data_IF_434262904694
#
_entry.id   IF_434262904694
#
_cell.length_a   1.000
_cell.length_b   1.000
_cell.length_c   1.000
_cell.angle_alpha   90.00
_cell.angle_beta   90.00
_cell.angle_gamma   90.00
#
_symmetry.space_group_name_H-M   'P 1'
#
loop_
_entity.id
_entity.type
_entity.pdbx_description
1 polymer ?
#
# COMPACT_ATOMS: atom_id res chain seq x y z
N UNK A 1 17.84 13.33 7.31
CA UNK A 1 17.42 12.99 5.75
C UNK A 1 16.10 13.55 5.09
N UNK A 2 16.64 14.07 4.13
CA UNK A 2 15.62 15.21 3.41
C UNK A 2 14.81 14.55 2.73
N UNK A 3 13.46 14.64 2.81
CA UNK A 3 12.34 14.25 2.11
C UNK A 3 11.17 15.00 1.37
N UNK A 4 11.23 14.49 0.07
CA UNK A 4 10.16 14.83 -0.62
C UNK A 4 8.97 14.22 -0.76
N UNK A 5 7.52 14.61 -0.18
CA UNK A 5 6.57 13.71 0.08
C UNK A 5 5.29 14.19 -0.87
N UNK A 6 5.29 13.23 -1.90
CA UNK A 6 4.38 13.31 -3.12
C UNK A 6 2.80 12.98 -2.58
N UNK A 7 1.61 13.66 -2.56
CA UNK A 7 0.46 13.57 -1.65
C UNK A 7 0.41 13.91 -0.42
N UNK A 8 -0.33 14.62 0.23
CA UNK A 8 -0.83 14.87 1.21
C UNK A 8 -2.22 14.66 1.82
N UNK A 9 -2.41 13.41 1.92
CA UNK A 9 -3.88 12.77 1.53
C UNK A 9 -3.62 12.19 3.02
N UNK A 10 -4.93 10.84 3.38
CA UNK A 10 -5.23 10.55 4.70
C UNK A 10 -3.56 9.61 5.16
N UNK A 11 -2.55 9.14 4.47
CA UNK A 11 -1.47 8.81 5.01
C UNK A 11 -0.31 9.86 4.92
N UNK A 12 -0.09 10.29 3.68
CA UNK A 12 0.92 11.68 3.82
C UNK A 12 0.54 12.88 5.66
N UNK A 13 -0.37 12.97 5.79
CA UNK A 13 -0.59 13.44 7.15
C UNK A 13 -0.30 12.66 8.21
N UNK A 14 -0.63 11.32 7.91
CA UNK A 14 -0.38 10.65 9.41
C UNK A 14 1.14 9.89 9.41
N UNK A 15 1.49 10.03 8.17
CA UNK A 15 2.95 10.15 8.05
C UNK A 15 3.97 10.96 9.01
N UNK A 16 3.50 12.59 8.40
CA UNK A 16 3.65 14.10 9.25
C UNK A 16 3.73 13.78 10.97
N UNK A 17 2.13 13.31 11.30
CA UNK A 17 2.15 13.26 12.83
C UNK A 17 2.90 11.78 13.59
N UNK A 18 3.35 10.97 12.38
CA UNK A 18 3.72 9.47 13.02
C UNK A 18 5.58 10.00 13.10
N UNK A 19 6.38 11.15 12.14
CA UNK A 19 7.37 11.35 12.36
C UNK A 19 7.84 12.68 13.74
N UNK A 20 6.71 13.30 14.21
CA UNK A 20 6.31 14.14 14.91
C UNK A 20 6.45 13.57 16.62
N UNK A 21 5.46 12.56 16.53
CA UNK A 21 5.45 11.64 17.72
C UNK A 21 6.25 10.57 18.06
N UNK A 22 7.46 10.43 17.02
CA UNK A 22 8.28 9.54 17.22
C UNK A 22 9.41 9.93 16.98
N UNK A 23 10.02 11.31 17.08
CA UNK A 23 10.80 11.99 16.86
C UNK A 23 12.16 11.75 17.99
N UNK A 24 11.84 11.60 18.84
CA UNK A 24 12.76 11.45 19.90
C UNK A 24 13.74 9.80 19.50
N UNK A 25 13.01 8.87 19.46
CA UNK A 25 12.93 7.37 19.60
C UNK A 25 13.59 7.23 18.32
N UNK A 26 13.52 7.29 17.20
CA UNK A 26 13.78 7.36 15.70
C UNK A 26 15.29 8.03 15.22
N UNK A 27 15.92 9.31 17.00
CA UNK A 27 16.87 9.86 16.91
C UNK A 27 17.79 8.50 17.41
N UNK A 28 17.11 8.31 18.70
CA UNK A 28 17.69 7.74 19.86
C UNK A 28 18.40 6.14 19.40
N UNK A 29 17.44 5.68 18.66
CA UNK A 29 17.68 3.70 17.96
C UNK A 29 18.02 3.62 16.48
N UNK A 30 17.56 4.71 15.30
CA UNK A 30 18.34 4.79 14.16
C UNK A 30 19.20 6.04 13.93
N UNK A 31 19.44 7.11 14.33
CA UNK A 31 20.04 8.10 14.39
C UNK A 31 18.88 8.76 12.75
N UNK A 32 18.31 8.76 12.64
CA UNK A 32 16.74 9.21 12.01
C UNK A 32 16.41 9.97 12.41
N UNK A 33 16.48 11.47 11.50
CA UNK A 33 15.80 12.41 11.49
C UNK A 33 15.32 12.62 10.35
N UNK A 34 13.90 12.74 9.94
CA UNK A 34 13.72 12.81 9.04
C UNK A 34 13.27 14.53 8.46
N UNK A 35 13.55 15.12 7.55
CA UNK A 35 12.75 16.44 7.21
C UNK A 35 12.36 16.52 6.15
N UNK A 36 10.53 16.76 6.01
CA UNK A 36 10.36 17.24 5.10
C UNK A 36 10.84 18.72 4.33
N UNK A 37 11.48 18.35 3.29
CA UNK A 37 11.87 19.53 3.03
C UNK A 37 10.91 20.46 1.29
N UNK A 38 9.82 19.37 0.95
CA UNK A 38 9.20 19.81 0.20
C UNK A 38 7.66 18.64 0.15
N UNK A 39 6.84 18.97 0.09
CA UNK A 39 5.36 18.28 0.13
C UNK A 39 4.27 18.90 -1.17
N UNK A 40 3.55 18.41 -1.81
CA UNK A 40 2.63 18.74 -2.52
C UNK A 40 1.66 17.86 -2.83
N UNK A 41 0.41 18.54 -2.75
CA UNK A 41 -0.67 17.83 -3.38
C UNK A 41 -1.63 18.41 -4.25
N UNK A 42 -2.74 17.83 -5.18
CA UNK A 42 -3.06 18.08 -6.30
C UNK A 42 -3.65 19.93 -6.76
N UNK A 43 -3.55 20.55 -5.43
CA UNK A 43 -3.32 22.51 -5.43
C UNK A 43 -2.49 23.26 -5.60
N UNK A 44 -1.24 22.24 -5.11
CA UNK A 44 -0.53 23.04 -4.83
C UNK A 44 0.75 22.39 -3.89
N UNK A 45 1.75 23.08 -3.65
CA UNK A 45 3.15 23.19 -2.72
C UNK A 45 3.35 23.68 -1.57
N UNK A 46 4.05 23.06 -1.11
CA UNK A 46 4.63 23.83 0.07
C UNK A 46 6.69 23.35 0.13
N UNK A 47 7.62 24.53 0.44
CA UNK A 47 8.92 24.13 0.34
C UNK A 47 9.50 24.91 1.67
N UNK A 48 10.73 24.24 2.62
CA UNK A 48 11.14 24.70 3.01
C UNK A 48 12.69 23.80 2.95
N UNK A 49 13.91 24.55 2.83
CA UNK A 49 15.28 23.95 2.70
C UNK A 49 15.39 23.64 3.99
N UNK A 50 14.89 24.19 5.07
CA UNK A 50 15.58 23.83 6.60
C UNK A 50 14.65 22.83 6.58
N UNK A 51 13.34 22.47 6.31
CA UNK A 51 12.32 21.42 6.76
C UNK A 51 10.77 22.45 7.30
N UNK A 52 9.85 21.33 6.59
CA UNK A 52 8.85 22.08 7.04
C UNK A 52 8.39 21.85 8.77
N UNK A 53 7.63 22.76 9.44
CA UNK A 53 6.56 22.70 10.36
C UNK A 53 5.81 21.38 10.11
N UNK A 54 6.12 20.55 10.64
CA UNK A 54 4.68 18.88 10.40
C UNK A 54 3.32 19.35 11.09
N UNK A 55 3.30 20.31 11.88
CA UNK A 55 1.89 20.20 12.58
C UNK A 55 1.56 21.37 11.66
N UNK A 56 2.08 22.45 11.96
CA UNK A 56 1.47 23.37 10.93
C UNK A 56 0.93 23.03 9.83
N UNK A 57 1.81 22.26 9.18
CA UNK A 57 1.63 21.89 7.72
C UNK A 57 0.05 21.14 7.65
N UNK A 58 -0.13 20.08 8.58
CA UNK A 58 -1.36 19.66 8.76
C UNK A 58 -2.58 20.00 8.95
N UNK A 59 -2.35 21.17 10.13
CA UNK A 59 -3.04 22.26 10.46
C UNK A 59 -3.73 23.06 9.33
N UNK A 60 -2.71 23.81 8.24
CA UNK A 60 -2.82 23.87 6.78
C UNK A 60 -3.97 22.97 6.08
N UNK A 61 -3.50 22.28 5.60
CA UNK A 61 -3.87 21.11 5.10
C UNK A 61 -5.41 20.71 5.13
N UNK A 62 -6.02 20.54 6.45
CA UNK A 62 -7.38 20.25 7.34
C UNK A 62 -7.96 21.84 6.89
N UNK A 63 -7.44 23.25 7.44
CA UNK A 63 -7.82 24.08 7.35
C UNK A 63 -8.47 24.54 5.38
N UNK A 64 -7.52 24.15 4.85
CA UNK A 64 -7.85 25.38 3.52
C UNK A 64 -7.88 23.97 2.22
N UNK A 65 -7.84 22.53 2.85
CA UNK A 65 -8.03 21.85 1.96
C UNK A 65 -6.39 21.57 1.27
N UNK A 66 -5.42 22.05 0.75
CA UNK A 66 -4.09 22.27 0.56
C UNK A 66 -3.15 22.70 1.39
N UNK A 67 -2.33 21.89 0.73
CA UNK A 67 -0.61 22.58 1.73
C UNK A 67 -0.07 24.03 0.74
N UNK A 68 -0.69 24.16 -0.51
CA UNK A 68 -0.41 25.81 -0.94
C UNK A 68 -0.47 26.82 0.09
N UNK A 69 -1.19 26.62 0.97
CA UNK A 69 -1.39 27.70 2.01
C UNK A 69 -0.26 27.96 2.98
N UNK A 70 0.19 27.32 3.23
CA UNK A 70 1.62 26.86 4.06
C UNK A 70 2.42 27.99 4.72
N UNK A 71 3.27 28.46 3.28
CA UNK A 71 4.05 29.57 3.20
C UNK A 71 3.28 30.93 2.57
N UNK A 72 4.13 32.02 2.08
CA UNK A 72 3.65 33.23 1.22
C UNK A 72 4.29 32.92 -0.13
N UNK A 73 5.82 32.27 -0.43
CA UNK A 73 6.01 32.06 -1.33
C UNK A 73 6.41 30.82 -1.77
N UNK A 74 6.69 30.27 -3.09
CA UNK A 74 7.37 28.89 -3.38
C UNK A 74 6.07 27.77 -3.28
N UNK A 75 4.90 28.16 -3.41
CA UNK A 75 3.82 26.78 -3.13
C UNK A 75 2.79 26.82 -4.56
N UNK A 76 3.24 27.19 -5.82
CA UNK A 76 2.87 26.57 -6.42
C UNK A 76 3.93 25.54 -7.53
N UNK A 77 4.73 25.36 -7.70
CA UNK A 77 5.97 24.23 -8.03
C UNK A 77 4.76 22.94 -8.77
N UNK A 78 4.70 22.42 -9.47
CA UNK A 78 4.45 21.36 -9.87
C UNK A 78 5.04 19.90 -9.08
N UNK A 79 4.12 19.09 -8.96
CA UNK A 79 5.09 17.98 -8.19
C UNK A 79 6.71 17.57 -8.85
N UNK A 80 6.29 17.53 -10.46
CA UNK A 80 7.55 17.24 -10.97
C UNK A 80 8.89 18.11 -10.86
N UNK A 81 8.45 19.71 -10.84
CA UNK A 81 9.47 20.38 -10.78
C UNK A 81 9.91 20.58 -9.28
N UNK A 82 9.42 20.17 -8.69
CA UNK A 82 9.76 19.60 -6.85
C UNK A 82 10.67 19.14 -6.56
N UNK A 83 10.15 18.15 -7.33
CA UNK A 83 11.17 16.35 -7.71
C UNK A 83 12.66 17.22 -8.17
N UNK A 84 12.60 18.08 -9.08
CA UNK A 84 13.68 18.03 -10.10
C UNK A 84 14.69 19.09 -9.79
N UNK A 85 13.78 20.24 -8.73
CA UNK A 85 14.36 21.14 -8.26
C UNK A 85 15.21 21.23 -6.91
N UNK A 86 14.83 20.49 -5.87
CA UNK A 86 14.67 20.39 -4.64
C UNK A 86 16.34 19.29 -4.30
N UNK A 87 17.12 19.36 -3.23
CA UNK A 87 18.04 18.26 -3.18
C UNK A 87 17.45 17.81 -1.82
N UNK A 88 17.04 16.63 -2.33
CA UNK A 88 16.47 15.38 -1.10
C UNK A 88 17.10 13.98 -1.53
N UNK A 89 16.83 13.30 -0.40
CA UNK A 89 17.53 12.15 -0.36
C UNK A 89 16.67 10.99 -0.52
N UNK A 90 15.29 11.47 -0.27
CA UNK A 90 14.08 9.88 -0.26
C UNK A 90 13.05 10.76 -0.79
N UNK A 91 12.18 10.27 -1.78
CA UNK A 91 10.76 10.52 -2.70
C UNK A 91 10.19 9.85 -1.97
N UNK A 92 8.56 10.05 -1.31
CA UNK A 92 7.49 9.34 -0.80
C UNK A 92 6.39 9.63 -1.63
N UNK A 93 6.19 8.39 -1.99
CA UNK A 93 5.00 8.68 -3.12
C UNK A 93 3.90 7.95 -1.99
N UNK A 94 2.74 9.16 -2.17
CA UNK A 94 1.42 8.82 -1.58
C UNK A 94 0.31 9.19 -2.39
N UNK A 95 0.24 9.43 -3.72
CA UNK A 95 -0.72 9.56 -4.35
C UNK A 95 -1.50 8.56 -4.51
N UNK A 96 -3.13 9.03 -4.74
CA UNK A 96 -3.79 7.85 -5.09
C UNK A 96 -3.37 6.29 -6.20
N UNK A 97 -3.79 5.53 -5.82
CA UNK A 97 -3.56 4.85 -6.93
C UNK A 97 -4.35 4.92 -8.32
N UNK A 98 -3.88 5.26 -9.90
CA UNK A 98 -4.19 4.89 -10.78
C UNK A 98 -3.90 3.70 -11.49
N UNK A 99 -5.00 2.97 -12.07
CA UNK A 99 -4.55 1.16 -12.95
C UNK A 99 -5.13 1.37 -14.39
N UNK A 100 -5.13 2.93 -15.03
CA UNK A 100 -5.21 2.94 -16.11
C UNK A 100 -4.39 3.63 -16.78
N UNK A 101 -3.07 4.27 -16.24
CA UNK A 101 -1.73 4.75 -16.87
C UNK A 101 -0.67 4.91 -15.57
N UNK A 102 -1.55 4.64 -14.35
CA UNK A 102 -0.15 5.03 -13.10
C UNK A 102 0.35 6.40 -12.95
N UNK A 103 -0.47 7.71 -13.62
CA UNK A 103 -0.31 8.52 -13.34
C UNK A 103 -1.07 9.72 -12.41
N UNK A 104 -0.75 10.55 -11.47
CA UNK A 104 1.27 10.98 -11.70
C UNK A 104 1.75 10.20 -10.96
N UNK A 105 1.82 9.32 -9.93
CA UNK A 105 2.43 8.17 -9.64
C UNK A 105 3.72 7.71 -10.25
N UNK A 106 3.84 7.45 -11.30
CA UNK A 106 4.61 6.77 -12.47
C UNK A 106 5.75 7.73 -12.50
N UNK A 107 5.09 8.96 -13.33
CA UNK A 107 5.93 10.18 -13.61
C UNK A 107 6.95 10.57 -12.25
N UNK A 108 6.36 10.62 -11.19
CA UNK A 108 7.17 11.20 -9.78
C UNK A 108 7.88 9.89 -9.51
N UNK A 109 8.23 8.66 -9.50
CA UNK A 109 8.98 7.58 -9.09
C UNK A 109 9.89 7.76 -10.21
N UNK A 110 9.91 7.70 -11.24
CA UNK A 110 11.02 7.42 -12.72
C UNK A 110 11.79 8.60 -12.25
N UNK A 111 11.25 10.09 -11.89
CA UNK A 111 11.86 11.51 -12.06
C UNK A 111 12.98 11.39 -11.03
N UNK A 112 12.17 10.78 -9.36
CA UNK A 112 12.86 10.82 -7.79
C UNK A 112 14.26 10.04 -8.48
N UNK A 113 13.85 8.69 -9.31
CA UNK A 113 15.15 7.87 -9.46
C UNK A 113 16.09 8.57 -9.77
N UNK A 114 15.71 9.17 -11.60
CA UNK A 114 16.87 9.98 -12.10
C UNK A 114 17.61 10.71 -11.28
N UNK A 115 17.29 11.49 -10.85
CA UNK A 115 17.19 13.00 -9.53
C UNK A 115 18.30 12.04 -8.76
N UNK A 116 18.62 10.59 -8.30
CA UNK A 116 19.60 9.74 -7.50
C UNK A 116 18.85 10.55 -6.12
N UNK A 117 17.66 10.24 -6.14
CA UNK A 117 16.71 9.99 -4.84
C UNK A 117 16.35 8.30 -4.81
N UNK A 118 16.34 7.37 -3.73
CA UNK A 118 15.59 7.06 -2.98
C UNK A 118 13.86 7.00 -3.05
N UNK A 119 13.51 5.79 -3.16
CA UNK A 119 12.02 6.02 -3.71
C UNK A 119 11.03 5.21 -2.93
N UNK A 120 10.50 5.71 -1.99
CA UNK A 120 9.07 4.69 -0.91
C UNK A 120 8.00 4.53 -1.75
N UNK A 121 7.33 4.32 -2.24
CA UNK A 121 5.83 4.00 -2.68
C UNK A 121 5.01 3.24 -2.02
N UNK A 122 4.05 4.05 -1.63
CA UNK A 122 2.43 3.33 -0.93
C UNK A 122 1.69 2.86 -2.01
N UNK A 123 1.87 3.30 -3.54
CA UNK A 123 0.82 3.90 -4.50
C UNK A 123 0.82 2.15 -5.26
N UNK A 124 0.56 1.46 -5.39
CA UNK A 124 0.31 -0.05 -6.48
C UNK A 124 -0.02 0.58 -7.57
N UNK A 125 -0.59 1.60 -8.49
CA UNK A 125 -0.54 1.88 -9.39
C UNK A 125 0.86 1.36 -10.40
N UNK A 126 2.28 2.42 -10.25
CA UNK A 126 3.05 2.35 -11.25
C UNK A 126 3.83 1.12 -10.67
N UNK A 127 3.69 -0.14 -9.42
CA UNK A 127 3.99 -1.13 -9.53
C UNK A 127 3.82 -2.43 -10.25
N UNK A 128 1.81 -1.72 -9.95
CA UNK A 128 0.97 -3.04 -10.83
C UNK A 128 1.31 -3.31 -12.44
N UNK A 129 1.96 -1.93 -13.06
CA UNK A 129 1.42 -1.93 -14.40
C UNK A 129 3.11 -1.34 -14.86
N UNK A 130 4.20 -1.98 -13.79
CA UNK A 130 5.76 -1.53 -14.99
C UNK A 130 7.04 -1.82 -13.53
N UNK A 131 6.85 -3.39 -12.79
CA UNK A 131 7.12 -3.66 -11.88
C UNK A 131 8.70 -3.80 -11.98
N UNK A 132 8.87 -4.68 -13.27
CA UNK A 132 10.62 -5.02 -13.51
C UNK A 132 11.12 -3.79 -13.53
N UNK A 133 10.02 -3.27 -15.09
CA UNK A 133 11.33 -1.71 -15.15
C UNK A 133 11.17 -0.78 -14.32
N UNK A 134 10.85 -1.27 -13.04
CA UNK A 134 10.83 0.36 -11.96
C UNK A 134 12.00 -0.17 -11.36
N UNK A 135 11.82 -1.76 -11.01
CA UNK A 135 13.31 -2.47 -10.43
C UNK A 135 14.39 -2.03 -11.09
N UNK A 136 14.91 -2.25 -12.31
CA UNK A 136 15.64 -2.17 -13.26
C UNK A 136 16.24 -0.40 -13.57
N UNK A 137 15.24 0.29 -13.16
CA UNK A 137 15.31 1.64 -13.33
C UNK A 137 16.24 2.01 -11.74
N UNK A 138 15.64 1.51 -10.89
CA UNK A 138 16.19 2.19 -9.28
C UNK A 138 17.94 1.50 -9.35
N UNK A 139 18.21 0.11 -10.00
CA UNK A 139 19.14 -0.21 -9.70
C UNK A 139 20.20 0.22 -10.95
N UNK A 140 19.52 0.78 -11.86
CA UNK A 140 20.67 1.49 -13.21
C UNK A 140 21.23 2.84 -12.52
N UNK A 141 20.12 3.44 -11.21
CA UNK A 141 20.62 4.89 -11.18
C UNK A 141 21.33 4.17 -9.46
N UNK A 142 21.14 3.22 -9.09
CA UNK A 142 22.08 3.44 -7.79
C UNK A 142 21.24 3.50 -6.32
N UNK A 143 20.24 3.49 -7.00
CA UNK A 143 19.18 3.79 -5.63
C UNK A 143 18.40 2.76 -5.08
N UNK A 144 17.70 3.07 -3.72
CA UNK A 144 16.60 1.83 -4.03
C UNK A 144 15.20 2.05 -3.81
N UNK A 145 14.22 1.06 -4.12
CA UNK A 145 12.66 1.35 -4.17
C UNK A 145 12.03 0.18 -3.45
N UNK A 146 11.51 1.22 -2.51
CA UNK A 146 10.66 0.61 -1.57
C UNK A 146 9.17 0.72 -1.70
N UNK A 147 8.56 -0.66 -1.24
CA UNK A 147 7.30 -0.31 -1.46
C UNK A 147 6.23 -1.06 -0.55
N UNK A 148 6.68 -1.46 0.72
CA UNK A 148 6.42 -2.51 2.03
C UNK A 148 4.66 -1.77 1.78
N UNK A 149 4.26 -0.77 1.86
CA UNK A 149 2.78 -0.33 2.59
C UNK A 149 1.98 -0.48 1.01
N UNK A 150 2.26 -0.51 -0.17
CA UNK A 150 1.38 -1.10 -1.01
C UNK A 150 0.24 -2.73 -0.92
N UNK A 151 0.79 -3.65 -0.46
CA UNK A 151 0.42 -4.71 -0.25
C UNK A 151 0.59 -4.99 1.45
N UNK A 152 -0.94 -4.97 2.01
CA UNK A 152 -0.96 -5.70 3.46
C UNK A 152 -0.61 -4.26 4.66
N UNK A 153 -0.74 -2.82 3.60
CA UNK A 153 -0.74 -1.23 5.09
C UNK A 153 0.61 -1.74 5.78
N UNK A 154 0.22 -1.23 7.08
CA UNK A 154 1.10 -1.76 8.00
C UNK A 154 1.71 -3.48 8.26
N UNK A 155 0.99 -4.41 7.76
CA UNK A 155 1.44 -5.77 7.76
C UNK A 155 2.66 -5.67 7.34
N UNK A 156 3.73 -6.29 7.85
CA UNK A 156 5.35 -6.42 6.93
C UNK A 156 4.70 -7.88 5.75
N UNK A 157 3.92 -7.34 4.68
CA UNK A 157 3.52 -9.14 3.92
C UNK A 157 4.99 -9.35 3.14
N UNK A 158 5.22 -8.41 2.52
CA UNK A 158 6.04 -8.54 1.84
C UNK A 158 7.92 -8.57 2.02
N UNK A 159 7.89 -7.90 3.30
CA UNK A 159 8.69 -8.43 4.01
C UNK A 159 9.03 -9.31 5.01
N UNK A 160 8.21 -10.42 4.93
CA UNK A 160 7.92 -11.31 5.70
C UNK A 160 8.23 -12.29 5.00
N UNK A 161 7.75 -12.63 3.34
CA UNK A 161 8.08 -13.45 2.58
C UNK A 161 10.12 -13.41 1.82
N UNK A 162 9.81 -12.02 2.09
CA UNK A 162 11.16 -11.70 0.83
C UNK A 162 13.00 -11.93 2.62
N UNK A 163 12.44 -11.41 3.50
CA UNK A 163 13.17 -11.53 4.82
C UNK A 163 12.92 -12.57 5.75
N UNK A 164 11.99 -13.00 5.78
CA UNK A 164 12.12 -14.23 6.94
C UNK A 164 11.80 -15.54 6.21
N UNK A 165 11.15 -15.65 4.97
CA UNK A 165 11.33 -16.70 4.82
C UNK A 165 12.46 -17.02 3.24
N UNK A 166 13.17 -16.03 3.49
CA UNK A 166 14.74 -16.01 2.83
C UNK A 166 15.48 -18.07 2.88
N UNK A 167 15.61 -18.02 1.67
CA UNK A 167 15.95 -19.37 1.38
C UNK A 167 14.94 -20.19 1.36
N UNK A 168 13.68 -20.11 1.49
CA UNK A 168 12.67 -21.07 1.35
C UNK A 168 12.29 -21.34 0.18
N UNK A 169 12.04 -22.37 -0.71
CA UNK A 169 11.03 -22.19 -2.02
C UNK A 169 9.74 -22.18 -2.07
N UNK A 170 9.09 -20.63 -2.12
CA UNK A 170 7.42 -20.37 -2.30
C UNK A 170 7.12 -20.69 -3.20
N UNK A 171 6.41 -22.45 -3.08
CA UNK A 171 5.21 -22.86 -4.09
C UNK A 171 4.07 -21.88 -4.62
N UNK A 172 3.25 -21.57 -3.55
CA UNK A 172 2.58 -20.78 -3.47
C UNK A 172 2.04 -19.96 -3.14
N UNK A 173 0.75 -19.18 -2.74
CA UNK A 173 0.28 -18.27 -1.86
C UNK A 173 -1.08 -17.74 -2.13
N UNK A 174 -1.86 -17.61 -0.61
CA UNK A 174 -3.79 -17.05 -0.93
C UNK A 174 -3.37 -16.12 0.14
N UNK A 175 -4.31 -15.00 -0.01
CA UNK A 175 -4.57 -14.35 1.12
C UNK A 175 -6.18 -13.31 0.62
N UNK A 176 -6.46 -12.89 1.33
CA UNK A 176 -7.49 -11.68 1.68
C UNK A 176 -6.57 -10.54 1.94
N UNK A 177 -6.45 -10.29 0.54
CA UNK A 177 -5.90 -8.56 0.35
C UNK A 177 -6.55 -7.37 0.48
N UNK A 178 -8.05 -7.54 0.31
CA UNK A 178 -8.73 -6.03 0.19
C UNK A 178 -9.87 -6.38 1.71
N UNK A 179 -9.74 -5.42 3.10
CA UNK A 179 -10.77 -5.06 3.94
C UNK A 179 -11.89 -4.85 3.86
N UNK A 180 -11.99 -4.12 2.63
CA UNK A 180 -13.81 -4.13 2.16
C UNK A 180 -14.30 -4.77 1.91
N UNK A 181 -14.07 -5.84 1.03
CA UNK A 181 -14.91 -7.10 0.47
C UNK A 181 -14.80 -7.73 1.54
N UNK A 182 -13.92 -8.02 2.50
CA UNK A 182 -13.91 -8.97 3.58
C UNK A 182 -14.92 -8.27 4.48
N UNK A 183 -15.03 -7.38 5.28
CA UNK A 183 -15.78 -7.09 5.59
C UNK A 183 -17.57 -6.89 5.37
N UNK A 184 -17.65 -6.64 3.63
CA UNK A 184 -18.71 -6.62 3.48
C UNK A 184 -18.97 -8.23 3.52
N UNK A 185 -18.40 -9.23 3.14
CA UNK A 185 -18.61 -10.66 3.23
C UNK A 185 -18.85 -11.26 4.60
N UNK A 186 -17.97 -10.89 5.69
CA UNK A 186 -17.96 -11.08 7.12
C UNK A 186 -19.57 -10.58 7.43
N UNK A 187 -20.05 -9.20 7.65
CA UNK A 187 -21.28 -8.94 7.74
C UNK A 187 -22.77 -9.40 6.50
N UNK A 188 -22.37 -10.10 5.65
CA UNK A 188 -23.37 -10.97 5.34
C UNK A 188 -23.82 -11.99 5.75
N UNK A 189 -22.38 -12.98 6.39
CA UNK A 189 -22.27 -14.17 7.19
C UNK A 189 -22.98 -13.83 8.71
N UNK A 190 -22.86 -12.68 8.71
CA UNK A 190 -24.00 -12.34 10.15
C UNK A 190 -25.55 -12.10 9.79
N UNK A 191 -25.80 -11.74 8.81
CA UNK A 191 -27.16 -12.17 8.27
C UNK A 191 -27.66 -10.69 7.52
N UNK A 192 -27.02 -9.67 7.39
CA UNK A 192 -26.97 -8.95 5.94
C UNK A 192 -26.99 -9.44 4.89
N UNK A 193 -28.14 -8.34 4.02
CA UNK A 193 -27.74 -8.60 2.89
C UNK A 193 -26.54 -7.82 1.67
N UNK A 194 -26.21 -7.92 1.03
CA UNK A 194 -25.25 -7.61 -0.20
C UNK A 194 -25.47 -5.81 0.07
N UNK A 195 -26.69 -5.15 -0.37
CA UNK A 195 -27.04 -4.14 -0.30
C UNK A 195 -26.49 -3.23 1.16
N UNK A 196 -27.35 -3.73 2.10
CA UNK A 196 -27.24 -3.40 3.37
C UNK A 196 -25.99 -2.90 3.88
N UNK A 197 -24.61 -4.25 3.68
CA UNK A 197 -23.62 -4.33 4.19
C UNK A 197 -22.83 -3.87 3.63
N UNK A 198 -23.12 -2.85 1.79
CA UNK A 198 -22.72 -2.20 0.90
C UNK A 198 -22.42 -0.77 1.08
N UNK A 199 -24.28 -0.48 1.89
CA UNK A 199 -24.29 0.63 2.79
C UNK A 199 -23.99 0.91 3.97
N UNK A 200 -23.75 0.13 4.88
CA UNK A 200 -22.82 0.04 6.11
C UNK A 200 -21.65 0.30 5.86
N UNK A 201 -20.68 -0.33 4.84
CA UNK A 201 -19.08 -0.25 4.20
C UNK A 201 -19.30 1.21 3.83
N UNK A 202 -19.82 1.96 2.76
CA UNK A 202 -20.10 3.22 2.69
C UNK A 202 -20.02 4.18 3.69
N UNK A 203 -20.57 4.01 4.61
CA UNK A 203 -21.57 4.92 5.71
C UNK A 203 -19.99 4.80 6.99
N UNK A 204 -19.28 3.99 6.74
CA UNK A 204 -17.94 3.81 7.68
C UNK A 204 -16.41 4.27 6.47
N UNK A 205 -16.74 5.01 5.40
CA UNK A 205 -15.45 5.17 4.43
C UNK A 205 -14.88 4.22 4.07
N UNK A 206 -15.34 2.82 4.13
CA UNK A 206 -14.26 1.76 3.78
C UNK A 206 -13.99 1.88 2.38
N UNK A 207 -15.66 1.79 1.46
CA UNK A 207 -15.57 2.14 0.20
C UNK A 207 -15.10 3.05 -0.23
N UNK A 208 -13.96 2.94 -1.48
CA UNK A 208 -13.15 4.07 -2.58
C UNK A 208 -14.59 4.84 -3.11
N UNK A 209 -14.36 5.85 -4.11
CA UNK A 209 -15.24 6.85 -4.66
C UNK A 209 -15.20 5.95 -5.84
N UNK A 210 -14.87 5.35 -6.38
CA UNK A 210 -14.76 4.18 -7.59
C UNK A 210 -15.03 3.17 -6.71
N UNK A 211 -16.07 1.81 -6.84
CA UNK A 211 -16.42 1.22 -5.97
C UNK A 211 -15.84 0.02 -6.92
N UNK A 212 -15.67 -0.16 -7.69
CA UNK A 212 -15.24 -1.10 -8.73
C UNK A 212 -13.60 -1.64 -8.41
N UNK A 213 -12.98 -0.48 -7.68
CA UNK A 213 -11.60 -0.42 -6.87
C UNK A 213 -11.65 -2.26 -6.00
N UNK A 214 -12.72 -1.92 -5.10
CA UNK A 214 -13.11 -2.78 -4.09
C UNK A 214 -13.67 -4.19 -4.51
N UNK A 215 -15.03 -3.72 -4.86
CA UNK A 215 -15.97 -4.74 -5.59
C UNK A 215 -15.74 -5.94 -6.77
N UNK A 216 -15.14 -4.98 -7.10
CA UNK A 216 -14.64 -5.99 -8.54
C UNK A 216 -13.77 -6.58 -8.10
N UNK A 217 -12.41 -6.04 -7.34
CA UNK A 217 -11.45 -6.94 -7.08
C UNK A 217 -10.62 -6.37 -7.76
N UNK A 218 -10.07 -5.17 -8.40
CA UNK A 218 -9.38 -4.62 -8.88
C UNK A 218 -8.09 -4.09 -8.36
N UNK A 219 -8.77 -3.86 -6.68
CA UNK A 219 -7.10 -3.83 -5.97
C UNK A 219 -6.47 -4.87 -4.86
N UNK A 220 -7.51 -6.12 -4.91
CA UNK A 220 -6.19 -7.46 -4.48
C UNK A 220 -5.75 -7.88 -5.74
N UNK A 221 -6.29 -7.90 -7.23
CA UNK A 221 -5.63 -7.61 -7.97
C UNK A 221 -4.32 -7.23 -8.64
N UNK A 222 -4.03 -5.90 -8.05
CA UNK A 222 -2.84 -5.29 -8.20
C UNK A 222 -2.21 -5.85 -7.31
N UNK A 223 -2.47 -6.32 -5.65
CA UNK A 223 -1.42 -6.60 -4.47
C UNK A 223 -0.98 -7.97 -5.13
N UNK A 224 -1.75 -8.73 -5.91
CA UNK A 224 -1.55 -9.90 -6.29
C UNK A 224 -0.40 -9.72 -7.31
N UNK A 225 -0.35 -9.19 -8.18
CA UNK A 225 0.37 -8.66 -9.31
C UNK A 225 1.35 -8.02 -8.47
N UNK A 226 1.48 -7.04 -7.69
CA UNK A 226 2.86 -6.90 -6.91
C UNK A 226 3.56 -7.96 -6.39
N UNK A 227 2.90 -8.87 -5.32
CA UNK A 227 3.21 -9.83 -4.63
C UNK A 227 3.84 -11.23 -5.96
N UNK A 228 2.97 -11.64 -6.94
CA UNK A 228 3.72 -12.00 -7.89
C UNK A 228 4.87 -11.68 -8.77
N UNK A 229 5.12 -10.72 -8.75
CA UNK A 229 6.38 -10.16 -9.45
C UNK A 229 7.45 -9.85 -8.35
N UNK A 230 7.24 -9.40 -7.38
CA UNK A 230 8.42 -9.86 -6.32
C UNK A 230 8.74 -10.98 -5.74
N UNK A 231 7.76 -11.57 -5.29
CA UNK A 231 8.10 -12.82 -4.62
C UNK A 231 8.15 -13.87 -5.11
N UNK A 232 7.97 -14.18 -5.76
CA UNK A 232 7.75 -15.19 -7.31
C UNK A 232 8.97 -15.30 -8.49
N UNK A 233 8.89 -13.31 -8.73
CA UNK A 233 9.55 -13.43 -10.12
C UNK A 233 8.72 -13.45 -11.55
N UNK A 234 7.45 -13.48 -11.38
CA UNK A 234 6.40 -13.84 -12.27
C UNK A 234 6.52 -12.92 -13.70
N UNK A 235 6.95 -11.63 -13.66
CA UNK A 235 6.65 -10.92 -14.79
C UNK A 235 5.54 -10.29 -15.05
N UNK A 236 4.49 -10.91 -14.29
CA UNK A 236 3.20 -10.59 -14.93
C UNK A 236 2.63 -8.92 -14.59
N UNK A 237 1.60 -8.63 -15.24
CA UNK A 237 0.82 -7.42 -15.17
C UNK A 237 -0.89 -7.46 -15.16
N UNK A 238 -1.60 -6.86 -14.64
CA UNK A 238 -3.22 -6.77 -14.27
C UNK A 238 -4.03 -8.03 -15.45
N UNK A 239 -3.70 -8.09 -16.61
CA UNK A 239 -4.28 -8.77 -17.11
C UNK A 239 -4.04 -9.97 -17.31
N UNK A 240 -3.12 -10.41 -16.80
CA UNK A 240 -2.67 -11.89 -16.59
C UNK A 240 -3.52 -12.44 -15.65
N UNK A 241 -4.23 -11.64 -14.35
CA UNK A 241 -5.00 -12.12 -13.37
C UNK A 241 -6.49 -12.88 -13.78
N UNK A 242 -7.03 -13.92 -13.05
CA UNK A 242 -8.19 -14.45 -13.47
C UNK A 242 -8.81 -13.46 -11.98
N UNK A 243 -10.03 -12.51 -12.88
CA UNK A 243 -10.23 -11.84 -11.73
C UNK A 243 -11.88 -11.89 -11.52
N UNK A 244 -12.77 -12.63 -11.15
CA UNK A 244 -14.11 -12.03 -10.29
C UNK A 244 -14.00 -11.50 -9.13
N UNK A 245 -15.25 -10.64 -8.82
CA UNK A 245 -15.34 -9.46 -7.47
C UNK A 245 -16.27 -9.98 -6.69
N UNK A 246 -17.13 -9.41 -6.14
CA UNK A 246 -18.24 -10.03 -4.86
C UNK A 246 -19.17 -9.82 -5.44
N UNK A 247 -19.62 -9.20 -6.43
CA UNK A 247 -21.45 -8.17 -6.79
C UNK A 247 -22.13 -9.55 -7.04
N UNK A 248 -21.95 -10.99 -7.78
CA UNK A 248 -22.92 -11.34 -7.40
C UNK A 248 -23.28 -12.55 -6.58
N UNK A 249 -22.05 -12.80 -5.53
CA UNK A 249 -22.37 -13.00 -4.37
C UNK A 249 -23.38 -12.65 -3.25
N UNK A 250 -24.72 -13.95 -3.39
CA UNK A 250 -25.84 -14.00 -2.85
C UNK A 250 -25.66 -14.92 -1.31
N UNK A 251 -26.78 -14.22 -0.64
CA UNK A 251 -27.03 -14.67 0.56
C UNK A 251 -27.28 -16.29 0.53
N UNK A 252 -27.49 -17.11 -0.40
CA UNK A 252 -27.22 -18.31 -0.65
C UNK A 252 -25.99 -18.81 -0.80
N UNK A 253 -25.05 -18.44 -1.14
CA UNK A 253 -23.84 -18.93 -1.76
C UNK A 253 -23.46 -18.35 -0.03
N UNK A 254 -23.66 -17.39 0.63
CA UNK A 254 -22.93 -17.45 1.94
C UNK A 254 -23.99 -19.07 3.09
N UNK A 255 -25.36 -19.06 2.77
CA UNK A 255 -25.94 -19.88 3.85
C UNK A 255 -25.35 -21.09 3.45
N UNK A 256 -25.16 -21.33 2.07
CA UNK A 256 -24.28 -22.64 1.80
C UNK A 256 -23.10 -23.32 2.16
N UNK A 257 -21.67 -22.16 2.10
CA UNK A 257 -20.75 -22.80 2.83
C UNK A 257 -21.26 -22.42 4.33
N UNK A 258 -22.02 -21.81 4.95
CA UNK A 258 -22.22 -21.99 6.29
C UNK A 258 -22.45 -23.68 6.77
N UNK A 259 -23.26 -23.91 5.94
CA UNK A 259 -24.04 -25.61 6.50
C UNK A 259 -22.33 -26.46 6.42
N UNK A 260 -21.55 -26.12 5.47
CA UNK A 260 -20.08 -27.02 5.13
C UNK A 260 -19.17 -26.25 6.43
N UNK A 261 -19.46 -25.40 7.70
CA UNK A 261 -18.37 -25.13 8.13
C UNK A 261 -17.55 -24.43 7.05
N UNK A 262 -18.15 -23.63 6.25
CA UNK A 262 -16.97 -22.54 5.54
C UNK A 262 -17.48 -21.16 5.56
N UNK A 263 -16.75 -20.11 5.22
CA UNK A 263 -17.02 -19.37 4.78
C UNK A 263 -17.08 -18.26 2.95
N UNK A 264 -17.73 -17.53 2.84
CA UNK A 264 -16.85 -17.15 1.61
C UNK A 264 -15.80 -16.01 1.20
N UNK A 265 -15.28 -15.80 1.02
CA UNK A 265 -14.09 -15.01 1.33
C UNK A 265 -13.19 -14.48 -0.06
N UNK A 266 -13.02 -13.12 -0.30
CA UNK A 266 -12.56 -12.88 -1.98
C UNK A 266 -10.67 -13.00 -1.89
N UNK A 267 -10.48 -14.38 -1.91
CA UNK A 267 -9.16 -14.87 -2.19
C UNK A 267 -8.48 -14.03 -3.27
N UNK A 268 -6.96 -13.78 -3.15
CA UNK A 268 -6.07 -13.32 -4.01
C UNK A 268 -5.24 -14.53 -3.59
N UNK A 269 -5.10 -15.77 -4.93
CA UNK A 269 -3.85 -16.56 -5.34
C UNK A 269 -3.15 -16.84 -6.44
N UNK A 270 -1.77 -16.98 -5.78
CA UNK A 270 -1.04 -17.33 -7.15
C UNK A 270 -0.50 -18.84 -6.69
N UNK A 271 -0.80 -20.04 -7.58
CA UNK A 271 -0.29 -21.17 -7.77
C UNK A 271 -0.13 -21.58 -9.19
N UNK A 272 -1.02 -22.39 -9.36
CA UNK A 272 -0.13 -22.66 -11.17
C UNK A 272 -0.78 -21.52 -12.20
N UNK A 273 -1.70 -20.73 -11.55
CA UNK A 273 -2.44 -19.34 -12.17
C UNK A 273 -2.27 -18.38 -11.09
N UNK A 274 -2.99 -17.10 -11.30
CA UNK A 274 -3.20 -15.93 -10.79
C UNK A 274 -4.63 -15.91 -10.55
N UNK A 275 -5.07 -15.99 -9.52
CA UNK A 275 -6.50 -15.30 -9.56
C UNK A 275 -6.78 -14.93 -8.13
N UNK A 276 -7.67 -14.15 -8.63
CA UNK A 276 -8.92 -13.39 -7.46
C UNK A 276 -10.12 -13.85 -7.82
N UNK A 277 -10.95 -14.06 -6.78
CA UNK A 277 -12.38 -15.09 -6.43
C UNK A 277 -13.04 -14.68 -5.76
N UNK A 278 -13.94 -14.71 -4.96
CA UNK A 278 -14.92 -15.25 -4.15
C UNK A 278 -14.87 -16.96 -3.39
N UNK A 279 -14.14 -17.34 -2.99
CA UNK A 279 -14.28 -19.00 -2.59
C UNK A 279 -14.52 -19.09 -1.02
N UNK A 280 -15.38 -20.55 -0.84
CA UNK A 280 -15.25 -21.08 0.47
C UNK A 280 -13.96 -21.41 1.42
N UNK A 281 -13.94 -20.90 1.93
CA UNK A 281 -13.13 -21.30 3.05
C UNK A 281 -13.50 -22.24 4.32
N UNK A 282 -12.75 -22.64 4.75
CA UNK A 282 -12.96 -23.13 6.27
C UNK A 282 -12.76 -22.47 7.13
N UNK A 283 -13.71 -22.40 8.20
CA UNK A 283 -13.81 -21.60 9.13
C UNK A 283 -12.86 -21.82 10.33
N UNK A 284 -12.24 -22.58 10.23
CA UNK A 284 -11.11 -23.46 10.68
C UNK A 284 -9.76 -22.89 10.42
N UNK A 285 -9.65 -22.20 9.11
CA UNK A 285 -8.29 -22.10 8.40
C UNK A 285 -8.10 -20.60 8.77
N UNK A 286 -6.30 -20.32 8.93
CA UNK A 286 -6.16 -19.41 9.31
C UNK A 286 -6.55 -18.08 8.91
N UNK A 287 -6.22 -18.65 7.44
CA UNK A 287 -7.27 -17.31 6.69
C UNK A 287 -8.27 -16.75 6.50
N UNK A 288 -9.07 -18.09 6.88
CA UNK A 288 -10.42 -17.22 7.76
C UNK A 288 -11.11 -16.33 8.53
N UNK A 289 -10.22 -15.19 8.40
CA UNK A 289 -10.26 -13.75 9.00
C UNK A 289 -11.70 -12.64 8.97
N UNK A 290 -11.95 -12.53 9.83
CA UNK A 290 -13.42 -11.45 9.89
C UNK A 290 -13.25 -10.24 9.62
N UNK A 291 -14.10 -9.03 9.39
CA UNK A 291 -14.03 -7.83 9.47
C UNK A 291 -12.72 -7.07 8.43
N UNK A 292 -12.09 -5.97 8.68
CA UNK A 292 -11.73 -5.45 8.39
C UNK A 292 -9.57 -6.40 7.58
N UNK A 293 -9.50 -7.07 8.51
CA UNK A 293 -8.41 -7.59 8.14
C UNK A 293 -7.77 -8.31 6.84
N UNK A 294 -7.04 -8.52 7.02
CA UNK A 294 -6.02 -9.06 5.88
C UNK A 294 -5.56 -9.93 6.22
N UNK A 295 -4.77 -11.02 5.41
CA UNK A 295 -4.19 -12.49 6.15
C UNK A 295 -3.69 -12.99 4.90
N UNK A 296 -2.59 -13.33 5.09
CA UNK A 296 -1.83 -14.26 3.43
C UNK A 296 -1.49 -15.27 4.25
N UNK A 297 -1.24 -16.22 3.78
CA UNK A 297 -0.71 -18.19 3.72
C UNK A 297 0.06 -18.22 2.71
N UNK A 298 1.80 -17.90 3.10
CA UNK A 298 2.92 -18.63 2.04
C UNK A 298 3.30 -19.81 2.18
N UNK A 299 3.09 -20.84 1.15
CA UNK A 299 3.50 -22.56 1.59
C UNK A 299 4.40 -22.40 0.90
N UNK A 300 5.38 -22.95 1.38
CA UNK A 300 6.77 -23.84 1.09
C UNK A 300 7.11 -24.73 1.06
N UNK A 301 7.63 -25.24 0.12
CA UNK A 301 7.96 -27.01 0.01
C UNK A 301 8.58 -27.69 1.03
N UNK A 302 9.44 -26.92 2.47
CA UNK A 302 9.88 -27.60 2.99
C UNK A 302 8.80 -27.48 4.32
N UNK A 303 8.86 -25.65 5.03
CA UNK A 303 8.28 -25.28 5.92
C UNK A 303 6.96 -25.67 6.43
N UNK A 304 6.16 -26.14 5.13
CA UNK A 304 4.67 -25.76 5.31
C UNK A 304 4.18 -24.52 4.95
N UNK A 305 3.12 -24.27 5.54
CA UNK A 305 2.35 -22.89 5.02
C UNK A 305 2.37 -22.23 6.56
N UNK A 306 2.28 -21.10 6.52
CA UNK A 306 2.85 -19.93 7.58
C UNK A 306 1.76 -18.71 6.99
N UNK A 307 1.03 -18.37 8.00
CA UNK A 307 0.35 -17.27 7.71
C UNK A 307 0.10 -15.74 8.38
N UNK A 308 0.52 -15.02 7.82
CA UNK A 308 0.33 -13.22 8.61
C UNK A 308 -0.96 -12.87 8.38
N UNK A 309 -1.24 -11.99 9.48
CA UNK A 309 -2.97 -11.72 9.74
C UNK A 309 -2.36 -10.33 10.66
N UNK A 310 -2.90 -9.12 9.52
CA UNK A 310 -3.68 -8.15 10.66
C UNK A 310 -4.08 -6.93 9.86
N UNK A 311 -3.72 -5.42 10.10
CA UNK A 311 -4.82 -4.65 9.25
C UNK A 311 -4.00 -4.39 7.86
N UNK A 312 -5.06 -4.40 6.84
CA UNK A 312 -4.23 -3.99 5.41
C UNK A 312 -4.69 -2.81 4.92
N UNK A 313 -5.12 -1.76 5.51
CA UNK A 313 -5.29 -0.62 5.71
C UNK A 313 -5.27 0.52 6.33
N UNK A 314 -5.28 1.75 6.30
CA UNK A 314 -5.17 2.96 7.33
C UNK A 314 -3.98 3.79 7.79
N UNK A 315 -4.44 4.87 7.67
CA UNK A 315 -3.57 5.92 7.04
C UNK A 315 -2.17 5.63 8.03
N UNK A 316 -2.11 5.92 9.17
CA UNK A 316 -1.19 5.00 10.51
C UNK A 316 -0.61 3.87 10.35
N UNK A 317 -1.21 2.53 9.85
CA UNK A 317 -0.72 1.66 9.06
C UNK A 317 0.33 1.63 8.19
N UNK A 318 -0.32 3.05 7.14
CA UNK A 318 0.27 2.75 6.05
C UNK A 318 1.67 3.44 6.11
N UNK A 319 1.29 4.39 7.04
CA UNK A 319 2.28 5.43 7.30
C UNK A 319 3.95 4.44 8.01
N UNK A 320 3.68 3.54 8.81
CA UNK A 320 4.48 2.66 9.86
C UNK A 320 4.86 2.04 8.69
N UNK A 321 4.37 1.47 7.44
CA UNK A 321 5.27 0.74 6.59
C UNK A 321 6.19 1.79 5.71
N UNK A 322 5.81 2.50 5.03
CA UNK A 322 6.88 3.56 5.07
C UNK A 322 7.84 4.46 6.24
N UNK A 323 7.15 4.34 7.47
CA UNK A 323 8.68 4.50 8.45
C UNK A 323 9.49 3.37 8.46
N UNK A 324 9.02 1.89 8.06
CA UNK A 324 10.20 0.84 8.25
C UNK A 324 11.12 0.80 6.76
N UNK A 325 10.05 0.98 5.87
CA UNK A 325 11.43 1.10 4.22
C UNK A 325 12.19 2.58 4.52
N UNK A 326 11.71 3.43 5.42
CA UNK A 326 12.49 5.00 5.44
C UNK A 326 14.21 4.77 6.27
N UNK A 327 13.95 3.37 7.51
CA UNK A 327 14.39 2.77 8.22
C UNK A 327 15.69 2.01 7.62
N UNK A 328 15.25 1.23 6.41
CA UNK A 328 16.25 0.07 6.26
C UNK A 328 17.08 1.49 4.96
N UNK A 329 16.14 2.00 4.20
CA UNK A 329 17.30 3.33 3.84
C UNK A 329 18.03 3.55 4.23
N UNK A 330 17.83 3.96 5.57
CA UNK A 330 18.82 4.98 5.90
C UNK A 330 19.89 3.90 6.41
N UNK A 331 20.00 2.43 7.13
CA UNK A 331 20.76 1.48 7.29
C UNK A 331 21.56 1.46 6.12
N UNK A 332 20.87 0.79 4.67
CA UNK A 332 21.84 1.51 3.58
C UNK A 332 22.77 1.85 3.35
N UNK A 333 22.44 3.39 3.19
CA UNK A 333 23.52 4.54 3.24
C UNK A 333 24.18 4.39 4.28
N UNK A 334 24.42 3.90 5.40
CA UNK A 334 25.36 3.93 6.46
C UNK A 334 26.40 2.60 6.48
N UNK A 335 26.08 1.84 5.18
CA UNK A 335 27.08 1.02 5.19
C UNK A 335 27.74 1.29 3.86
N UNK A 336 27.05 1.76 3.08
CA UNK A 336 27.75 2.32 1.96
C UNK A 336 29.03 3.15 1.63
#
# INVERSE_FOLDING_TARGET
MRIILCGFGVVGQSLAKLFESRADDLYAKYGLKPRIVGVFDSKGSAVDSAGLNLSKLVETKKKFGTVKNYGKTKNNLSGLDLISSLDADVMIETTASNYKDAEPGMSHIISAMKHKMHVISVNKGPLALAFPSLLELATFNQVSLKFSGTVGGGTPILDYAKNSLRGERITSFAGILNGTTNYILTNMANGMSFDTALKDAKSKGYVEADESLDLDGLDAAAKLVILANWIMGMKVTLPDVNRTGIRNVTTQDIKNAEKNNCAVKLIASCDNDLKVAPVEISTDDPLCVNGTLNAIAFTSEHSGTQTIIGKGAGGIETASSILRDLIDIRKEIVRA
#
